data_IF_519743840314
#
_entry.id   IF_519743840314
#
_cell.length_a   1.000
_cell.length_b   1.000
_cell.length_c   1.000
_cell.angle_alpha   90.00
_cell.angle_beta   90.00
_cell.angle_gamma   90.00
#
_symmetry.space_group_name_H-M   'P 1'
#
loop_
_entity.id
_entity.type
_entity.pdbx_description
1 polymer ?
#
# COMPACT_ATOMS: atom_id res chain seq x y z
N UNK A 1 9.66 44.55 44.99
CA UNK A 1 10.68 42.70 44.60
C UNK A 1 9.59 42.71 43.34
N UNK A 2 10.00 42.99 42.11
CA UNK A 2 10.24 41.97 40.81
C UNK A 2 8.74 41.64 40.30
N UNK A 3 7.81 42.60 39.92
CA UNK A 3 6.50 42.10 39.01
C UNK A 3 6.64 41.98 37.80
N UNK A 4 8.50 42.75 37.37
CA UNK A 4 8.79 42.44 35.75
C UNK A 4 9.41 40.47 35.76
N UNK A 5 9.99 40.02 36.89
CA UNK A 5 10.04 38.34 36.63
C UNK A 5 9.25 37.43 36.37
N UNK A 6 7.97 37.90 36.93
CA UNK A 6 7.11 37.24 36.59
C UNK A 6 6.01 37.27 35.06
N UNK A 7 5.90 38.19 34.63
CA UNK A 7 5.64 38.58 33.34
C UNK A 7 7.01 38.03 32.15
N UNK A 8 7.89 38.00 32.27
CA UNK A 8 9.08 37.87 31.42
C UNK A 8 8.87 36.37 31.81
N UNK A 9 8.78 35.46 32.55
CA UNK A 9 8.87 34.02 32.84
C UNK A 9 7.36 33.39 32.21
N UNK A 10 6.19 33.92 32.49
CA UNK A 10 5.15 33.74 31.87
C UNK A 10 5.48 34.16 30.23
N UNK A 11 5.94 34.70 29.53
CA UNK A 11 5.98 34.97 28.01
C UNK A 11 6.93 33.74 27.51
N UNK A 12 7.58 33.67 28.26
CA UNK A 12 8.86 32.20 27.73
C UNK A 12 8.06 31.26 27.80
N UNK A 13 7.34 30.77 28.84
CA UNK A 13 6.27 29.70 29.09
C UNK A 13 5.56 29.19 27.64
N UNK A 14 4.50 30.40 27.68
CA UNK A 14 3.42 30.82 26.47
C UNK A 14 4.54 30.46 24.75
N UNK A 15 5.59 31.00 25.30
CA UNK A 15 6.33 30.81 23.38
C UNK A 15 6.93 29.62 23.59
N UNK A 16 7.47 29.16 24.54
CA UNK A 16 7.84 27.45 24.51
C UNK A 16 6.81 26.64 24.13
N UNK A 17 5.23 26.28 24.79
CA UNK A 17 4.47 26.01 24.12
C UNK A 17 3.95 25.90 23.44
N UNK A 18 3.92 26.78 22.11
CA UNK A 18 3.37 27.92 20.78
C UNK A 18 4.63 26.99 20.01
N UNK A 19 5.88 26.98 20.88
CA UNK A 19 6.90 26.15 19.50
C UNK A 19 6.76 24.70 19.66
N UNK A 20 6.15 23.98 21.10
CA UNK A 20 6.01 22.67 21.00
C UNK A 20 4.60 22.28 19.74
N UNK A 21 3.52 23.38 20.04
CA UNK A 21 2.69 22.44 18.80
C UNK A 21 2.74 23.09 17.92
N UNK A 22 3.82 23.88 16.93
CA UNK A 22 4.02 23.90 15.38
C UNK A 22 4.85 22.89 15.11
N UNK A 23 5.77 21.85 15.91
CA UNK A 23 6.52 20.34 16.09
C UNK A 23 5.86 19.54 15.74
N UNK A 24 4.28 19.54 15.77
CA UNK A 24 3.15 18.49 15.05
C UNK A 24 3.23 18.44 13.84
N UNK A 25 4.43 17.42 13.21
CA UNK A 25 5.04 16.58 12.31
C UNK A 25 3.33 15.84 11.68
N UNK A 26 3.04 16.58 10.92
CA UNK A 26 2.17 15.88 10.47
C UNK A 26 2.52 14.53 10.01
N UNK A 27 1.79 13.31 10.89
CA UNK A 27 2.26 12.19 10.58
C UNK A 27 2.20 11.39 9.68
N UNK A 28 2.79 11.30 8.67
CA UNK A 28 2.64 10.99 7.13
C UNK A 28 1.82 9.49 7.31
N UNK A 29 0.62 10.01 6.60
CA UNK A 29 0.19 8.12 6.05
C UNK A 29 0.50 7.01 5.73
N UNK A 30 1.17 6.28 6.12
CA UNK A 30 1.99 5.23 5.20
C UNK A 30 0.98 4.58 4.22
N UNK A 31 1.72 4.23 2.89
CA UNK A 31 0.63 3.62 2.08
C UNK A 31 1.58 2.89 0.94
N UNK A 32 0.81 1.73 0.52
CA UNK A 32 2.10 1.26 -0.63
C UNK A 32 1.06 0.99 -1.61
N UNK A 33 1.36 0.99 -2.46
CA UNK A 33 0.38 0.20 -3.80
C UNK A 33 0.84 -0.32 -4.85
N UNK A 34 0.22 -1.37 -5.58
CA UNK A 34 0.96 -2.18 -7.06
C UNK A 34 0.62 -2.14 -7.38
N UNK A 35 0.33 -2.59 -9.14
CA UNK A 35 -0.23 -3.27 -9.97
C UNK A 35 0.47 -3.73 -11.11
N UNK A 36 0.43 -4.74 -11.69
CA UNK A 36 0.92 -5.28 -12.66
C UNK A 36 -0.56 -5.95 -13.27
N UNK A 37 0.06 -5.72 -15.39
CA UNK A 37 -0.87 -5.90 -16.24
C UNK A 37 0.19 -6.37 -17.34
N UNK A 38 -0.71 -8.26 -17.41
CA UNK A 38 0.32 -9.03 -18.39
C UNK A 38 -0.48 -9.82 -19.37
N UNK A 39 -0.52 -9.65 -20.47
CA UNK A 39 -0.85 -10.63 -21.65
C UNK A 39 -0.07 -10.60 -22.87
N UNK A 40 -0.78 -10.97 -24.10
CA UNK A 40 0.24 -11.87 -24.64
C UNK A 40 1.14 -11.00 -25.53
N UNK A 41 2.85 -10.92 -25.02
CA UNK A 41 3.21 -10.04 -26.04
C UNK A 41 3.35 -8.68 -25.20
N UNK A 42 2.76 -8.54 -23.45
CA UNK A 42 2.99 -7.19 -23.29
C UNK A 42 3.18 -7.56 -21.99
N UNK A 43 4.12 -6.92 -20.90
CA UNK A 43 3.57 -6.50 -19.54
C UNK A 43 3.57 -5.12 -18.96
N UNK A 44 3.20 -4.86 -18.46
CA UNK A 44 3.49 -3.80 -17.53
C UNK A 44 3.44 -3.70 -15.74
N UNK A 45 4.31 -3.33 -14.79
CA UNK A 45 4.38 -2.90 -13.51
C UNK A 45 4.13 -1.63 -12.94
N UNK A 46 3.75 -1.31 -11.95
CA UNK A 46 4.00 0.07 -11.69
C UNK A 46 3.76 -0.52 -9.71
N UNK A 47 4.32 0.30 -9.13
CA UNK A 47 4.70 0.49 -7.73
C UNK A 47 4.41 2.12 -7.02
N UNK A 48 3.92 2.38 -6.29
CA UNK A 48 3.60 3.81 -4.90
C UNK A 48 4.07 3.14 -4.00
N UNK A 49 4.50 3.97 -3.29
CA UNK A 49 4.58 4.05 -1.52
C UNK A 49 4.75 5.41 -1.24
N UNK A 50 4.32 5.71 0.36
CA UNK A 50 4.52 6.67 0.90
C UNK A 50 5.24 6.62 2.66
N UNK A 51 5.36 7.28 3.53
CA UNK A 51 6.33 6.56 4.20
C UNK A 51 7.65 7.76 5.16
N UNK A 52 8.06 7.84 5.85
CA UNK A 52 9.44 8.11 6.05
C UNK A 52 10.63 7.09 5.54
N UNK A 53 10.17 6.44 5.38
CA UNK A 53 11.13 5.23 4.55
C UNK A 53 10.32 4.46 3.60
N UNK A 54 10.35 4.41 2.47
CA UNK A 54 10.05 3.58 1.33
C UNK A 54 10.89 2.59 0.44
N UNK A 55 10.04 1.87 0.09
CA UNK A 55 10.89 1.46 -1.04
C UNK A 55 9.98 0.52 -2.17
N UNK A 56 10.16 0.71 -3.60
CA UNK A 56 9.56 0.48 -4.66
C UNK A 56 9.77 -0.04 -5.14
N UNK A 57 9.59 -1.25 -5.86
CA UNK A 57 10.74 -2.09 -6.66
C UNK A 57 9.60 -2.57 -8.13
N UNK A 58 10.08 -2.75 -9.23
CA UNK A 58 9.44 -3.19 -10.30
C UNK A 58 9.73 -4.06 -11.60
N UNK A 59 9.03 -5.20 -12.15
CA UNK A 59 9.97 -6.23 -13.35
C UNK A 59 8.78 -6.00 -14.53
N UNK A 60 9.26 -5.56 -15.56
CA UNK A 60 8.64 -6.25 -16.98
C UNK A 60 9.25 -6.89 -17.35
N UNK A 61 8.76 -8.14 -18.12
CA UNK A 61 9.63 -8.91 -19.01
C UNK A 61 8.70 -9.52 -20.45
N UNK A 62 8.72 -9.71 -21.53
CA UNK A 62 8.06 -10.29 -22.73
C UNK A 62 9.21 -11.28 -22.91
N UNK A 63 9.25 -12.35 -23.41
CA UNK A 63 9.94 -13.24 -23.86
C UNK A 63 9.30 -14.61 -24.94
N UNK A 64 10.07 -15.54 -24.75
CA UNK A 64 9.96 -17.03 -25.45
C UNK A 64 8.59 -18.07 -24.14
N UNK A 65 9.19 -17.44 -23.34
CA UNK A 65 8.15 -18.11 -22.30
C UNK A 65 7.00 -17.37 -21.75
N UNK A 66 6.53 -16.26 -22.21
CA UNK A 66 5.66 -15.82 -22.25
C UNK A 66 5.78 -14.05 -20.94
N UNK A 67 5.02 -13.40 -20.93
CA UNK A 67 4.88 -12.27 -20.28
C UNK A 67 5.19 -12.35 -18.42
N UNK A 68 5.74 -11.53 -17.84
CA UNK A 68 5.63 -11.44 -16.24
C UNK A 68 5.96 -9.91 -16.28
N UNK A 69 4.86 -9.72 -14.93
CA UNK A 69 4.86 -8.63 -14.48
C UNK A 69 4.91 -8.35 -12.45
N UNK A 70 5.81 -8.26 -12.29
CA UNK A 70 6.33 -7.87 -10.54
C UNK A 70 6.22 -6.07 -10.36
N UNK A 71 5.45 -6.21 -9.33
CA UNK A 71 5.37 -4.95 -8.54
C UNK A 71 5.57 -5.32 -6.86
N UNK A 72 6.75 -4.58 -6.40
CA UNK A 72 6.66 -4.56 -4.89
C UNK A 72 6.47 -2.68 -4.31
N UNK A 73 6.00 -2.99 -3.34
CA UNK A 73 5.85 -1.00 -2.66
C UNK A 73 5.60 -1.78 -0.92
N UNK A 74 6.82 -0.92 -0.33
CA UNK A 74 6.46 -0.63 0.59
C UNK A 74 6.61 0.73 1.36
N UNK A 75 6.14 1.24 2.02
CA UNK A 75 6.16 2.40 3.22
C UNK A 75 6.02 2.45 4.06
N UNK A 76 7.17 2.55 5.56
CA UNK A 76 7.47 2.60 6.71
C UNK A 76 7.44 4.31 7.19
N UNK A 77 6.88 4.06 8.45
CA UNK A 77 7.10 5.30 9.51
C UNK A 77 6.19 5.13 10.59
N UNK A 78 6.62 5.97 11.78
CA UNK A 78 6.19 6.08 13.00
C UNK A 78 4.98 5.59 13.71
N UNK A 79 4.10 5.94 12.26
CA UNK A 79 3.04 4.83 12.61
C UNK A 79 2.88 3.60 12.29
N UNK A 80 3.89 2.73 11.71
CA UNK A 80 3.21 1.69 10.89
C UNK A 80 3.95 1.49 9.76
N UNK A 81 3.71 0.45 8.98
CA UNK A 81 4.14 -0.58 7.43
C UNK A 81 3.26 -0.75 6.90
N UNK A 82 3.36 -0.31 5.52
CA UNK A 82 2.12 -0.31 4.44
C UNK A 82 3.08 -1.52 3.28
N UNK A 83 2.56 -2.37 3.15
CA UNK A 83 3.52 -2.96 1.69
C UNK A 83 1.85 -3.72 0.62
N UNK A 84 2.52 -3.54 -0.42
CA UNK A 84 2.00 -4.04 -1.49
C UNK A 84 2.54 -4.69 -2.24
N UNK A 85 2.13 -5.93 -2.81
CA UNK A 85 2.98 -7.32 -3.57
C UNK A 85 1.74 -7.78 -4.87
N UNK A 86 2.31 -7.51 -5.79
CA UNK A 86 1.71 -8.01 -7.20
C UNK A 86 2.18 -8.55 -8.29
N UNK A 87 2.31 -10.14 -8.69
CA UNK A 87 2.83 -10.51 -9.38
C UNK A 87 1.50 -11.30 -10.64
N UNK A 88 2.09 -10.71 -11.70
CA UNK A 88 1.17 -11.73 -12.53
C UNK A 88 2.24 -12.19 -13.91
N UNK A 89 1.63 -12.99 -14.57
CA UNK A 89 2.10 -13.96 -15.58
C UNK A 89 1.21 -14.37 -16.60
N UNK A 90 1.94 -14.40 -18.18
CA UNK A 90 0.98 -14.82 -18.94
C UNK A 90 1.38 -15.70 -19.77
N UNK A 91 1.16 -16.91 -20.14
CA UNK A 91 2.16 -18.05 -21.39
C UNK A 91 0.94 -18.84 -21.49
N UNK A 92 0.93 -18.93 -22.59
CA UNK A 92 0.67 -20.45 -23.75
C UNK A 92 -1.17 -19.95 -23.87
N UNK A 93 -1.74 -19.20 -23.78
CA UNK A 93 -3.11 -19.15 -23.81
C UNK A 93 -3.40 -18.87 -22.18
N UNK A 94 -3.13 -18.69 -20.96
CA UNK A 94 -3.17 -18.89 -19.76
C UNK A 94 -2.39 -17.66 -18.93
N UNK A 95 -3.27 -16.66 -18.39
CA UNK A 95 -3.06 -15.54 -17.66
C UNK A 95 -2.64 -15.86 -16.12
N UNK A 96 -2.63 -15.80 -14.95
CA UNK A 96 -2.36 -15.64 -13.54
C UNK A 96 -2.07 -14.55 -13.03
N UNK A 97 -2.47 -13.90 -12.09
CA UNK A 97 -2.02 -12.99 -11.40
C UNK A 97 -2.41 -13.13 -10.07
N UNK A 98 -1.73 -12.74 -9.22
CA UNK A 98 -1.91 -12.63 -7.53
C UNK A 98 -1.48 -11.12 -6.92
N UNK A 99 -2.23 -10.93 -6.00
CA UNK A 99 -1.61 -9.49 -5.23
C UNK A 99 -1.80 -9.97 -3.64
N UNK A 100 -1.15 -9.59 -2.62
CA UNK A 100 -1.49 -9.11 -1.62
C UNK A 100 -0.56 -8.04 -0.95
N UNK A 101 -1.62 -7.85 -0.05
CA UNK A 101 -1.47 -6.38 0.65
C UNK A 101 -1.45 -6.17 2.19
N UNK A 102 -0.47 -5.65 3.15
CA UNK A 102 -0.52 -5.84 4.03
C UNK A 102 -0.68 -4.32 4.52
N UNK A 103 -1.07 -3.72 6.27
CA UNK A 103 -0.87 -3.04 6.83
C UNK A 103 -0.68 -2.95 8.35
N UNK A 104 0.52 -2.38 8.63
CA UNK A 104 0.72 -2.85 10.39
C UNK A 104 0.59 -1.61 11.18
N UNK A 105 -0.18 -1.30 12.03
CA UNK A 105 0.55 -0.17 12.96
C UNK A 105 -0.29 0.04 13.95
N UNK A 106 -0.14 1.46 14.72
CA UNK A 106 -0.59 1.50 16.56
C UNK A 106 -2.04 0.65 16.53
N UNK A 107 -3.15 1.22 15.23
CA UNK A 107 -4.49 0.97 16.08
C UNK A 107 -4.92 -0.69 15.48
N UNK A 108 -3.94 -1.38 14.65
CA UNK A 108 -4.23 -2.76 14.33
C UNK A 108 -3.14 -3.46 13.08
N UNK A 109 -4.25 -4.46 12.19
CA UNK A 109 -3.92 -4.63 11.33
C UNK A 109 -4.68 -4.98 9.90
N UNK A 110 -4.00 -4.97 9.02
CA UNK A 110 -5.05 -5.14 8.25
C UNK A 110 -4.18 -5.87 6.74
N UNK A 111 -5.07 -7.07 6.16
CA UNK A 111 -4.67 -7.75 4.92
C UNK A 111 -5.31 -7.67 3.95
N UNK A 112 -4.85 -7.88 3.05
CA UNK A 112 -5.92 -8.13 1.79
C UNK A 112 -5.11 -8.89 0.86
N UNK A 113 -5.46 -9.99 -0.62
CA UNK A 113 -4.99 -10.74 -1.26
C UNK A 113 -6.18 -10.86 -2.27
N UNK A 114 -5.76 -10.64 -3.69
CA UNK A 114 -6.41 -11.41 -4.62
C UNK A 114 -5.63 -11.91 -5.48
N UNK A 115 -6.67 -12.61 -6.56
CA UNK A 115 -5.91 -13.51 -7.51
C UNK A 115 -7.14 -13.47 -8.77
N UNK A 116 -6.09 -13.72 -9.86
CA UNK A 116 -7.12 -14.19 -11.48
C UNK A 116 -6.52 -15.39 -12.05
N UNK A 117 -7.20 -16.09 -12.56
CA UNK A 117 -6.93 -17.05 -13.56
C UNK A 117 -7.93 -16.68 -14.59
N UNK A 118 -6.80 -16.85 -15.97
CA UNK A 118 -7.87 -15.89 -17.05
C UNK A 118 -7.27 -17.44 -18.23
N UNK A 119 -7.92 -18.01 -19.05
CA UNK A 119 -7.57 -18.90 -19.91
C UNK A 119 -8.35 -18.69 -21.44
N UNK A 120 -7.48 -18.75 -22.49
CA UNK A 120 -7.76 -18.88 -23.82
C UNK A 120 -8.62 -17.18 -24.27
N UNK A 121 -8.39 -16.85 -25.73
CA UNK A 121 -8.72 -15.51 -25.99
C UNK A 121 -7.31 -14.93 -25.44
N UNK A 122 -8.33 -13.53 -24.86
CA UNK A 122 -6.55 -12.54 -24.77
C UNK A 122 -5.85 -13.12 -23.50
N UNK A 123 -6.54 -13.64 -22.67
CA UNK A 123 -5.62 -14.09 -21.10
C UNK A 123 -4.74 -13.47 -20.15
N UNK A 124 -5.22 -11.68 -20.89
CA UNK A 124 -4.94 -10.89 -20.24
C UNK A 124 -4.70 -10.74 -18.37
N UNK A 125 -4.40 -10.84 -17.61
CA UNK A 125 -4.57 -10.95 -16.67
C UNK A 125 -4.12 -9.06 -15.87
N UNK A 126 -5.09 -8.71 -14.61
CA UNK A 126 -4.60 -7.49 -14.19
C UNK A 126 -4.86 -7.41 -12.77
N UNK A 127 -3.82 -7.54 -11.98
CA UNK A 127 -3.91 -7.70 -10.28
C UNK A 127 -2.61 -5.96 -10.05
N UNK A 128 -3.86 -5.90 -8.90
CA UNK A 128 -3.29 -4.66 -8.08
C UNK A 128 -3.61 -4.62 -6.56
N UNK A 129 -2.80 -3.75 -5.86
CA UNK A 129 -3.77 -3.51 -4.87
C UNK A 129 -3.14 -2.27 -3.61
N UNK A 130 -3.63 -1.82 -3.23
CA UNK A 130 -3.71 -0.65 -2.01
C UNK A 130 -3.35 -0.71 -0.61
N UNK A 131 -2.33 -0.44 0.06
CA UNK A 131 -3.19 -0.22 1.91
C UNK A 131 -2.72 0.98 2.12
N UNK A 132 -3.64 1.49 3.06
CA UNK A 132 -3.45 2.88 3.64
C UNK A 132 -3.37 3.01 4.95
N UNK A 133 -2.36 4.07 5.50
CA UNK A 133 -2.73 3.43 7.26
C UNK A 133 -2.33 5.50 7.81
N UNK A 134 -3.89 5.74 7.99
CA UNK A 134 -4.33 7.51 8.54
C UNK A 134 -4.35 7.17 10.10
N UNK A 135 -4.26 8.12 10.55
CA UNK A 135 -4.63 8.51 12.17
C UNK A 135 -5.79 7.46 12.79
N UNK A 136 -5.58 6.18 13.15
CA UNK A 136 -6.78 5.58 13.62
C UNK A 136 -7.56 4.60 12.76
N UNK A 137 -7.20 4.86 11.23
CA UNK A 137 -8.01 3.59 10.39
C UNK A 137 -7.08 3.18 9.32
N UNK A 138 -6.96 1.97 9.12
CA UNK A 138 -6.18 0.95 8.66
C UNK A 138 -6.82 0.87 7.22
N UNK A 139 -6.66 0.49 6.20
CA UNK A 139 -7.50 0.10 5.10
C UNK A 139 -6.76 -0.48 3.67
N UNK A 140 -7.22 -1.04 3.17
CA UNK A 140 -6.57 -1.56 1.87
C UNK A 140 -7.65 -2.16 0.77
N UNK A 141 -7.04 -2.74 -0.10
CA UNK A 141 -8.21 -3.52 -1.20
C UNK A 141 -7.06 -4.46 -2.08
N UNK A 142 -7.44 -4.91 -2.99
CA UNK A 142 -6.98 -5.92 -3.93
C UNK A 142 -8.27 -5.76 -4.75
N UNK A 143 -7.75 -5.81 -5.87
CA UNK A 143 -7.68 -5.78 -7.55
C UNK A 143 -7.57 -6.73 -8.71
N UNK A 144 -8.53 -7.70 -8.67
CA UNK A 144 -7.70 -8.87 -9.71
C UNK A 144 -9.06 -8.96 -10.79
N UNK A 145 -8.54 -8.39 -12.32
CA UNK A 145 -9.60 -8.88 -13.30
C UNK A 145 -8.72 -9.44 -14.31
N UNK A 146 -9.36 -10.41 -15.45
CA UNK A 146 -8.69 -11.23 -16.68
C UNK A 146 -9.98 -11.02 -17.49
N UNK A 147 -9.12 -11.14 -19.12
CA UNK A 147 -9.81 -11.04 -19.66
C UNK A 147 -9.73 -12.42 -20.99
N UNK A 148 -10.14 -13.19 -20.99
CA UNK A 148 -10.30 -14.37 -21.37
C UNK A 148 -11.43 -15.75 -21.14
N UNK A 149 -11.74 -16.42 -22.11
CA UNK A 149 -12.71 -17.52 -21.91
C UNK A 149 -13.37 -17.79 -20.61
N UNK A 150 -12.09 -18.21 -19.61
CA UNK A 150 -12.46 -18.86 -18.32
C UNK A 150 -12.09 -17.92 -17.65
N UNK A 151 -12.45 -16.91 -17.02
CA UNK A 151 -12.02 -15.99 -15.89
C UNK A 151 -12.60 -16.59 -14.79
N UNK A 152 -11.66 -16.79 -14.01
CA UNK A 152 -11.80 -16.62 -12.34
C UNK A 152 -11.44 -15.57 -11.74
N UNK A 153 -11.72 -14.48 -10.88
CA UNK A 153 -11.14 -13.54 -10.02
C UNK A 153 -11.97 -14.09 -8.34
N UNK A 154 -10.85 -13.69 -7.43
CA UNK A 154 -11.32 -13.62 -6.14
C UNK A 154 -10.05 -12.29 -5.04
N UNK A 155 -11.33 -12.00 -4.05
CA UNK A 155 -10.78 -11.19 -3.37
C UNK A 155 -11.01 -11.49 -2.31
N UNK A 156 -10.29 -11.13 -1.29
CA UNK A 156 -10.45 -11.38 0.08
C UNK A 156 -9.50 -10.57 1.30
N UNK A 157 -10.28 -10.18 2.63
CA UNK A 157 -9.63 -9.14 3.09
C UNK A 157 -9.93 -9.20 4.76
N UNK A 158 -9.42 -8.99 5.65
CA UNK A 158 -9.37 -8.92 6.93
C UNK A 158 -8.61 -7.89 7.65
N UNK A 159 -9.43 -7.14 8.33
CA UNK A 159 -8.86 -6.47 9.50
C UNK A 159 -8.99 -6.73 10.61
N UNK A 160 -8.41 -6.23 11.52
CA UNK A 160 -7.98 -6.70 13.09
C UNK A 160 -7.84 -5.29 13.79
N UNK A 161 -8.47 -4.52 14.72
CA UNK A 161 -8.30 -3.46 14.82
C UNK A 161 -7.67 -3.98 16.59
N UNK A 162 -6.61 -3.81 17.07
CA UNK A 162 -6.15 -3.39 18.53
C UNK A 162 -6.79 -2.72 19.81
N UNK A 163 -7.29 -1.48 19.67
CA UNK A 163 -8.44 -0.62 20.45
C UNK A 163 -9.47 -0.52 19.98
N UNK A 164 -10.40 -1.49 20.62
CA UNK A 164 -11.80 -1.29 20.38
C UNK A 164 -12.66 0.19 21.18
N UNK A 165 -13.19 0.66 20.32
CA UNK A 165 -13.51 2.04 20.87
C UNK A 165 -15.12 1.28 21.71
N UNK A 166 -14.78 1.97 22.77
CA UNK A 166 -15.86 1.44 24.07
C UNK A 166 -16.35 2.44 24.26
#
# INVERSE_FOLDING_TARGET
MRASNVFATVCRLTLSIAAVAVIATAASAQSAGTIVDVGPGFAGADASASGQWTHTDTESRVGPGGSMGRGLAIGAGPNGLSLSHSIGVNSGGVGLGHNFNLSIGRGGTHVSHGGVQSTGGNSRVIVGGQTNHGFGNMGGGSTATGFGNRTRAFSHSKTRNFFRRW
#
